data_IF_315877299880
#
_entry.id   IF_315877299880
#
_cell.length_a   1.000
_cell.length_b   1.000
_cell.length_c   1.000
_cell.angle_alpha   90.00
_cell.angle_beta   90.00
_cell.angle_gamma   90.00
#
_symmetry.space_group_name_H-M   'P 1'
#
loop_
_entity.id
_entity.type
_entity.pdbx_description
1 polymer ?
#
# COMPACT_ATOMS: atom_id res chain seq x y z
N UNK A 1 40.74 -24.14 15.85
CA UNK A 1 39.24 -24.35 15.79
C UNK A 1 37.95 -23.78 16.35
N UNK A 2 38.15 -22.11 16.11
CA UNK A 2 36.82 -21.04 16.38
C UNK A 2 36.30 -20.86 15.64
N UNK A 3 36.92 -20.54 14.21
CA UNK A 3 36.62 -19.70 12.77
C UNK A 3 35.03 -20.93 12.34
N UNK A 4 35.42 -21.70 12.43
CA UNK A 4 34.28 -22.64 11.37
C UNK A 4 33.07 -23.00 12.46
N UNK A 5 32.85 -22.28 13.54
CA UNK A 5 31.33 -22.40 14.17
C UNK A 5 30.84 -21.46 14.03
N UNK A 6 31.55 -19.80 13.70
CA UNK A 6 30.99 -18.75 13.54
C UNK A 6 30.52 -18.38 11.91
N UNK A 7 30.92 -19.05 10.99
CA UNK A 7 30.69 -19.30 10.03
C UNK A 7 29.04 -20.17 9.89
N UNK A 8 28.90 -21.25 10.67
CA UNK A 8 27.58 -21.93 10.41
C UNK A 8 26.53 -21.01 11.26
N UNK A 9 26.94 -20.30 11.92
CA UNK A 9 25.62 -19.52 12.70
C UNK A 9 25.23 -18.29 11.31
N UNK A 10 26.08 -17.91 10.69
CA UNK A 10 25.51 -16.90 9.45
C UNK A 10 24.71 -17.33 8.74
N UNK A 11 24.84 -18.86 8.48
CA UNK A 11 24.34 -19.55 7.39
C UNK A 11 22.41 -19.96 7.76
N UNK A 12 22.49 -19.64 8.93
CA UNK A 12 21.15 -20.30 9.69
C UNK A 12 20.57 -18.94 9.40
N UNK A 13 20.87 -17.84 9.61
CA UNK A 13 20.21 -16.24 10.21
C UNK A 13 19.68 -15.86 8.22
N UNK A 14 20.18 -16.76 7.11
CA UNK A 14 19.39 -16.24 5.54
C UNK A 14 18.21 -17.17 5.33
N UNK A 15 17.99 -18.19 6.38
CA UNK A 15 17.44 -19.31 5.82
C UNK A 15 15.70 -19.01 6.74
N UNK A 16 15.45 -17.68 7.46
CA UNK A 16 14.53 -16.99 8.11
C UNK A 16 13.64 -15.76 7.22
N UNK A 17 14.90 -15.05 6.61
CA UNK A 17 14.41 -13.66 5.74
C UNK A 17 13.43 -14.09 4.81
N UNK A 18 13.37 -15.14 3.95
CA UNK A 18 12.93 -15.64 2.65
C UNK A 18 11.31 -15.97 3.22
N UNK A 19 10.86 -16.36 4.48
CA UNK A 19 9.38 -16.98 4.39
C UNK A 19 8.80 -16.20 5.27
N UNK A 20 8.81 -14.39 4.63
CA UNK A 20 7.26 -13.99 4.91
C UNK A 20 6.88 -13.45 3.10
N UNK A 21 6.35 -14.76 2.45
CA UNK A 21 5.80 -14.28 1.22
C UNK A 21 4.19 -13.80 1.37
N UNK A 22 3.75 -12.88 0.83
CA UNK A 22 2.58 -11.97 1.11
C UNK A 22 1.84 -13.07 0.67
N UNK A 23 1.40 -14.49 0.24
CA UNK A 23 0.51 -14.99 -0.86
C UNK A 23 0.00 -15.48 -0.04
N UNK A 24 0.04 -15.62 1.73
CA UNK A 24 -1.28 -16.12 2.15
C UNK A 24 -2.66 -15.57 2.41
N UNK A 25 -3.12 -14.32 2.14
CA UNK A 25 -4.68 -13.56 1.76
C UNK A 25 -5.88 -14.32 1.04
N UNK A 26 -4.93 -15.18 0.02
CA UNK A 26 -5.70 -15.94 -0.96
C UNK A 26 -6.19 -16.95 -0.99
N UNK A 27 -6.18 -17.71 0.45
CA UNK A 27 -6.03 -19.49 0.49
C UNK A 27 -7.64 -20.10 1.33
N UNK A 28 -7.91 -18.44 1.98
CA UNK A 28 -9.24 -18.95 2.74
C UNK A 28 -10.59 -18.86 2.31
N UNK A 29 -10.55 -18.48 0.92
CA UNK A 29 -11.83 -18.08 0.49
C UNK A 29 -11.84 -19.52 -0.97
N UNK A 30 -11.02 -20.70 -0.75
CA UNK A 30 -11.23 -21.26 -2.09
C UNK A 30 -11.78 -22.87 -1.95
N UNK A 31 -12.63 -22.78 -0.30
CA UNK A 31 -13.56 -24.23 0.04
C UNK A 31 -14.88 -23.38 -0.20
N UNK A 32 -14.92 -23.73 -1.83
CA UNK A 32 -16.50 -24.63 -1.96
C UNK A 32 -16.75 -25.16 -1.86
N UNK A 33 -18.23 -25.56 -1.73
CA UNK A 33 -18.52 -26.69 -0.58
C UNK A 33 -19.31 -27.74 -2.05
N UNK A 34 -18.48 -28.89 -1.61
CA UNK A 34 -18.88 -29.87 -2.84
C UNK A 34 -20.17 -30.73 -2.61
N UNK A 35 -21.32 -30.35 -2.75
CA UNK A 35 -22.46 -31.49 -2.51
C UNK A 35 -22.93 -32.26 -3.63
N UNK A 36 -22.92 -33.91 -3.43
CA UNK A 36 -22.97 -34.37 -4.02
C UNK A 36 -24.44 -34.26 -4.90
N UNK A 37 -24.60 -35.13 -6.06
CA UNK A 37 -25.57 -34.91 -7.05
C UNK A 37 -26.25 -35.77 -7.36
N UNK A 38 -27.54 -36.37 -6.16
CA UNK A 38 -28.18 -37.50 -6.23
C UNK A 38 -29.59 -36.91 -5.65
N UNK A 39 -30.37 -35.73 -6.87
CA UNK A 39 -31.74 -35.25 -6.49
C UNK A 39 -32.00 -34.74 -7.51
N UNK A 40 -32.51 -35.23 -8.61
CA UNK A 40 -33.15 -34.45 -9.65
C UNK A 40 -34.50 -33.25 -9.26
N UNK A 41 -34.49 -32.93 -9.06
CA UNK A 41 -35.19 -31.27 -9.16
C UNK A 41 -34.89 -30.18 -10.20
N UNK A 42 -35.58 -29.66 -11.05
CA UNK A 42 -35.29 -28.84 -12.58
C UNK A 42 -34.73 -27.81 -11.83
N UNK A 43 -33.40 -27.54 -12.34
CA UNK A 43 -32.62 -26.02 -12.10
C UNK A 43 -32.76 -25.22 -13.19
N UNK A 44 -33.46 -24.32 -13.35
CA UNK A 44 -33.27 -23.20 -14.47
C UNK A 44 -33.34 -21.97 -13.54
N UNK A 45 -32.19 -21.84 -13.01
CA UNK A 45 -32.33 -20.85 -12.28
C UNK A 45 -30.69 -20.83 -11.75
N UNK A 46 -29.72 -21.17 -12.78
CA UNK A 46 -28.64 -19.87 -12.34
C UNK A 46 -28.45 -18.83 -12.80
N UNK A 47 -29.28 -17.97 -12.02
CA UNK A 47 -28.69 -16.50 -11.79
C UNK A 47 -27.28 -16.25 -11.81
N UNK A 48 -26.48 -16.02 -12.72
CA UNK A 48 -24.97 -15.66 -12.60
C UNK A 48 -25.01 -14.67 -11.99
N UNK A 49 -24.97 -14.60 -10.72
CA UNK A 49 -24.69 -13.76 -9.93
C UNK A 49 -23.95 -12.20 -10.54
N UNK A 50 -24.17 -11.31 -10.90
CA UNK A 50 -23.49 -10.33 -12.33
C UNK A 50 -22.47 -9.90 -11.52
N UNK A 51 -21.44 -10.50 -11.77
CA UNK A 51 -20.16 -10.01 -11.31
C UNK A 51 -20.19 -8.93 -10.64
N UNK A 52 -20.00 -9.31 -9.24
CA UNK A 52 -19.01 -9.08 -7.97
C UNK A 52 -17.80 -8.77 -8.49
N UNK A 53 -17.51 -7.70 -9.95
CA UNK A 53 -16.18 -6.98 -10.15
C UNK A 53 -15.57 -5.77 -9.54
N UNK A 54 -14.92 -5.61 -9.02
CA UNK A 54 -14.63 -4.69 -7.75
C UNK A 54 -13.66 -3.15 -9.06
N UNK A 55 -14.66 -2.31 -8.91
CA UNK A 55 -13.73 -1.56 -10.31
C UNK A 55 -14.18 -0.01 -9.30
N UNK A 56 -13.15 1.05 -9.92
CA UNK A 56 -12.79 2.50 -9.43
C UNK A 56 -12.67 2.41 -7.77
N UNK A 57 -13.37 1.79 -6.65
CA UNK A 57 -13.61 2.27 -5.45
C UNK A 57 -14.64 3.32 -5.09
N UNK A 58 -14.52 4.34 -3.71
CA UNK A 58 -15.06 4.73 -3.27
C UNK A 58 -14.29 6.01 -2.88
N UNK A 59 -14.98 7.44 -2.39
CA UNK A 59 -14.28 8.13 -1.90
C UNK A 59 -14.28 8.11 -0.27
N UNK A 60 -12.91 7.65 -0.05
CA UNK A 60 -12.38 7.70 1.40
C UNK A 60 -12.74 8.61 2.38
N UNK A 61 -12.93 8.48 3.58
CA UNK A 61 -13.35 9.43 4.48
C UNK A 61 -12.11 9.81 5.33
N UNK A 62 -12.18 11.46 5.54
CA UNK A 62 -10.69 11.92 5.92
C UNK A 62 -10.20 11.12 7.26
N UNK A 63 -10.08 10.69 7.86
CA UNK A 63 -9.61 9.86 9.47
C UNK A 63 -9.46 8.32 8.84
N UNK A 64 -10.06 7.96 7.57
CA UNK A 64 -9.53 6.37 7.16
C UNK A 64 -8.08 6.11 7.44
N UNK A 65 -7.48 6.80 6.66
CA UNK A 65 -5.96 6.81 6.42
C UNK A 65 -4.91 7.93 6.77
N UNK A 66 -5.14 8.01 7.86
CA UNK A 66 -4.43 9.45 8.06
C UNK A 66 -2.80 9.30 8.00
N UNK A 67 -2.35 8.23 7.52
CA UNK A 67 -0.54 7.92 7.36
C UNK A 67 -0.83 8.33 5.99
N UNK A 68 -1.28 8.38 4.79
CA UNK A 68 -1.33 8.51 3.52
C UNK A 68 -1.02 10.32 3.43
N UNK A 69 0.55 10.48 2.64
CA UNK A 69 1.39 11.82 2.37
C UNK A 69 0.98 11.66 1.09
N UNK A 70 0.95 13.04 0.60
CA UNK A 70 0.94 13.91 -0.70
C UNK A 70 1.85 14.54 -1.20
N UNK A 71 3.00 14.22 -1.69
CA UNK A 71 3.76 14.70 -2.36
C UNK A 71 3.86 15.82 -3.28
N UNK A 72 4.12 17.07 -3.62
CA UNK A 72 4.43 18.10 -4.06
C UNK A 72 5.69 19.39 -4.83
N UNK A 73 5.24 18.88 -6.27
CA UNK A 73 6.42 19.31 -6.58
C UNK A 73 6.70 20.72 -6.01
N UNK A 74 7.57 22.06 -7.01
CA UNK A 74 7.42 22.86 -6.70
C UNK A 74 7.11 24.30 -5.88
N UNK A 75 6.18 23.50 -4.47
CA UNK A 75 5.58 24.86 -3.50
C UNK A 75 3.96 24.07 -2.99
N UNK A 76 3.45 25.10 -1.86
CA UNK A 76 2.18 24.37 -0.99
C UNK A 76 1.27 24.05 -1.86
N UNK A 77 0.57 25.12 -2.93
CA UNK A 77 -0.25 25.17 -3.66
C UNK A 77 -0.22 24.48 -5.24
N UNK A 78 0.69 23.75 -5.09
CA UNK A 78 0.95 21.99 -6.50
C UNK A 78 -0.12 21.36 -5.92
N UNK A 79 -0.26 20.75 -7.09
CA UNK A 79 -0.89 19.51 -6.92
C UNK A 79 -0.10 18.48 -6.62
N UNK A 80 -0.34 17.18 -6.00
CA UNK A 80 0.02 16.17 -5.66
C UNK A 80 0.59 15.39 -6.99
N UNK A 81 1.88 14.85 -6.77
CA UNK A 81 2.34 14.30 -8.17
C UNK A 81 2.59 13.07 -7.74
N UNK A 82 3.19 12.47 -6.19
CA UNK A 82 3.09 11.34 -5.92
C UNK A 82 2.39 11.20 -4.44
N UNK A 83 2.47 9.78 -4.35
CA UNK A 83 2.29 9.36 -2.78
C UNK A 83 2.94 8.72 -1.79
N UNK A 84 3.07 8.84 -0.59
CA UNK A 84 3.50 8.12 0.13
C UNK A 84 3.18 7.56 1.53
N UNK A 85 3.90 7.24 2.29
CA UNK A 85 3.39 6.44 3.89
C UNK A 85 4.21 6.94 4.79
N UNK A 86 3.58 8.09 5.94
CA UNK A 86 3.99 8.43 7.15
C UNK A 86 4.33 6.73 8.15
N UNK A 87 5.88 6.61 8.13
CA UNK A 87 5.95 5.36 8.79
C UNK A 87 6.76 6.15 10.50
N UNK A 88 6.90 7.35 10.64
CA UNK A 88 7.18 8.29 11.62
C UNK A 88 7.31 9.11 11.58
N UNK A 89 7.26 9.79 12.74
CA UNK A 89 6.97 11.10 12.69
C UNK A 89 7.53 12.41 12.07
N UNK A 90 8.68 11.90 11.03
CA UNK A 90 9.75 12.57 10.94
C UNK A 90 9.83 11.85 9.02
N UNK A 91 9.76 10.88 8.76
CA UNK A 91 9.72 9.69 7.70
C UNK A 91 8.44 9.21 7.19
N UNK A 92 8.80 9.85 5.50
CA UNK A 92 7.59 9.61 4.88
C UNK A 92 8.49 8.17 4.07
N UNK A 93 7.78 7.40 3.86
CA UNK A 93 8.36 6.25 3.14
C UNK A 93 7.34 6.29 1.34
N UNK A 94 8.31 5.87 0.32
CA UNK A 94 7.82 5.65 -1.03
C UNK A 94 8.93 5.34 -1.66
N UNK A 95 8.31 4.94 -3.23
CA UNK A 95 9.23 4.06 -3.87
C UNK A 95 10.05 5.24 -4.56
N UNK A 96 11.56 4.23 -4.80
CA UNK A 96 12.71 4.71 -5.19
C UNK A 96 12.77 5.70 -6.56
N UNK A 97 11.80 5.11 -7.30
CA UNK A 97 11.70 5.50 -8.89
C UNK A 97 10.95 7.04 -8.73
N UNK A 98 10.10 7.25 -7.63
CA UNK A 98 9.66 8.35 -7.77
C UNK A 98 10.80 9.33 -7.68
N UNK A 99 12.05 9.44 -7.19
CA UNK A 99 13.22 10.07 -6.80
C UNK A 99 14.01 10.28 -8.06
N UNK A 100 14.16 9.82 -8.97
CA UNK A 100 14.61 9.91 -9.85
C UNK A 100 14.91 11.23 -10.67
N UNK A 101 13.98 11.99 -10.41
CA UNK A 101 15.08 13.42 -11.22
C UNK A 101 14.80 14.06 -9.74
N UNK A 102 15.64 14.29 -9.37
CA UNK A 102 16.73 14.61 -8.49
C UNK A 102 16.52 16.24 -8.35
N UNK A 103 16.35 16.91 -7.22
CA UNK A 103 16.43 18.34 -6.73
C UNK A 103 14.72 19.13 -7.11
N UNK A 104 13.47 18.39 -7.56
CA UNK A 104 12.43 19.42 -7.28
C UNK A 104 12.65 19.85 -5.59
N UNK A 105 12.13 20.38 -5.20
CA UNK A 105 11.46 21.42 -3.96
C UNK A 105 10.47 20.72 -3.58
N UNK A 106 10.52 19.23 -3.05
CA UNK A 106 9.26 18.75 -2.71
C UNK A 106 8.57 19.27 -1.60
N UNK A 107 7.47 19.17 -1.06
CA UNK A 107 6.54 19.08 0.12
C UNK A 107 5.71 17.92 0.21
N UNK A 108 5.83 17.71 1.46
CA UNK A 108 4.79 16.55 2.41
C UNK A 108 3.63 17.16 3.17
N UNK A 109 2.33 17.04 1.73
CA UNK A 109 1.25 17.25 2.52
C UNK A 109 0.69 16.17 3.64
N UNK A 110 0.16 16.62 4.67
CA UNK A 110 -0.60 15.81 5.61
C UNK A 110 -1.80 16.10 6.06
N UNK A 111 -2.97 15.45 6.20
CA UNK A 111 -3.76 15.68 6.76
C UNK A 111 -5.01 16.79 5.77
N UNK A 112 -4.87 15.64 4.56
CA UNK A 112 -5.85 16.12 3.18
C UNK A 112 -6.52 15.58 2.29
N UNK A 113 -7.52 15.16 2.19
CA UNK A 113 -8.36 14.35 1.59
C UNK A 113 -8.24 15.28 0.15
N UNK A 114 -7.67 16.09 -0.44
CA UNK A 114 -7.41 17.03 -1.67
C UNK A 114 -6.09 16.81 -2.45
N UNK A 115 -6.23 16.29 -3.39
CA UNK A 115 -5.36 16.67 -4.45
C UNK A 115 -4.65 18.09 -5.02
N UNK A 116 -5.55 18.83 -5.02
CA UNK A 116 -5.03 20.15 -5.03
C UNK A 116 -3.86 21.10 -3.77
N UNK A 117 -3.50 21.73 -4.10
CA UNK A 117 -2.42 22.39 -3.02
C UNK A 117 -3.42 23.51 -2.57
N UNK A 118 -3.85 24.39 -3.43
CA UNK A 118 -4.59 26.00 -3.60
C UNK A 118 -6.15 25.34 -2.90
N UNK A 119 -5.92 26.32 -1.76
CA UNK A 119 -7.37 26.03 -1.05
C UNK A 119 -7.60 24.99 -0.19
N UNK A 120 -6.49 24.57 -0.21
CA UNK A 120 -6.20 23.67 0.82
C UNK A 120 -5.92 23.87 2.42
N UNK A 121 -6.95 25.01 2.95
CA UNK A 121 -6.53 25.74 4.88
C UNK A 121 -6.89 24.82 5.62
N UNK A 122 -6.50 23.07 5.47
CA UNK A 122 -6.85 22.37 6.77
C UNK A 122 -5.17 21.00 6.52
N UNK A 123 -4.37 21.55 5.72
CA UNK A 123 -2.82 20.53 5.35
C UNK A 123 -2.06 20.61 5.97
N UNK A 124 -1.19 20.02 6.81
CA UNK A 124 0.41 20.51 7.10
C UNK A 124 1.14 20.28 5.82
N UNK A 125 1.90 21.13 5.64
CA UNK A 125 2.92 21.20 4.76
C UNK A 125 4.65 21.42 4.86
N UNK A 126 5.38 20.36 4.87
CA UNK A 126 6.53 20.75 5.44
C UNK A 126 7.71 20.16 4.02
N UNK A 127 8.55 20.75 3.99
CA UNK A 127 9.16 20.89 2.96
C UNK A 127 10.10 19.30 3.54
N UNK A 128 10.65 18.64 2.27
CA UNK A 128 11.26 17.67 2.51
C UNK A 128 12.89 18.24 2.46
N UNK A 129 13.42 17.65 3.45
CA UNK A 129 15.16 18.13 3.45
C UNK A 129 15.89 16.97 2.76
N UNK A 130 15.71 15.71 3.09
CA UNK A 130 16.68 14.62 2.79
C UNK A 130 15.80 13.38 2.30
N UNK A 131 16.22 12.88 1.39
CA UNK A 131 16.40 11.52 0.93
C UNK A 131 16.99 10.53 0.77
N UNK A 132 17.09 9.52 1.10
CA UNK A 132 17.76 8.42 1.01
C UNK A 132 17.76 7.04 0.27
#
# INVERSE_FOLDING_TARGET
>A
MKYTLFIALISIATALANRFSFSEFTSTLASSPTLDSSERNTITDVEFDEEERIYGGSNAKFLDYPYIVGLRASGPDDETFWGGTLMAPQYVLMAAYCLEWYLLDVYASLGTQRKAGRGSRKSEQIRVIEAF
#
